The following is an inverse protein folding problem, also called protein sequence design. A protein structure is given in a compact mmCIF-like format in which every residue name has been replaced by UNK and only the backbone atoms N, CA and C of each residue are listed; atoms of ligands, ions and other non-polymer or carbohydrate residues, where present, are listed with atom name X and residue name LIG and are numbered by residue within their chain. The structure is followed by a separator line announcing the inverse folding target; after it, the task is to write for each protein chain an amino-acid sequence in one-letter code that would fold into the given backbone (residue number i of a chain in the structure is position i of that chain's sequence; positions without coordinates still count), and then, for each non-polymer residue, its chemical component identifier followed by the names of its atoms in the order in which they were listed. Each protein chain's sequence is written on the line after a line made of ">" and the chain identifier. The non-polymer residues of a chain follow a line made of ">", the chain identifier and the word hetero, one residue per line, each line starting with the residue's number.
data_IF_680921473015
#
_entry.id   IF_680921473015
#
_cell.length_a   1.000
_cell.length_b   1.000
_cell.length_c   1.000
_cell.angle_alpha   90.00
_cell.angle_beta   90.00
_cell.angle_gamma   90.00
#
_symmetry.space_group_name_H-M   'P 1'
#
loop_
_entity.id
_entity.type
_entity.pdbx_description
1 polymer ?
#
# COMPACT_ATOMS: atom_id res chain seq x y z
N UNK A 1 -24.92 -2.58 1.29
CA UNK A 1 -23.31 -1.96 0.76
C UNK A 1 -24.27 -1.62 -0.27
N UNK A 2 -23.48 -0.19 -0.90
CA UNK A 2 -23.34 1.17 -1.64
C UNK A 2 -22.99 0.25 -3.00
N UNK A 3 -23.15 0.10 -3.87
CA UNK A 3 -22.79 0.12 -5.29
C UNK A 3 -22.02 0.43 -5.63
N UNK A 4 -21.18 0.43 -6.24
CA UNK A 4 -20.02 1.44 -7.55
C UNK A 4 -19.14 2.27 -6.03
N UNK A 5 -19.43 2.06 -5.33
CA UNK A 5 -18.34 2.81 -3.95
C UNK A 5 -17.62 2.19 -3.55
N UNK A 6 -16.20 2.42 -3.81
CA UNK A 6 -15.01 1.99 -3.04
C UNK A 6 -14.52 2.44 -2.19
N UNK A 7 -14.13 1.55 -0.76
CA UNK A 7 -13.06 2.44 -0.06
C UNK A 7 -11.88 2.12 -0.20
N UNK A 8 -10.74 3.16 -0.18
CA UNK A 8 -8.95 2.74 -0.52
C UNK A 8 -8.29 3.43 0.67
N UNK A 9 -7.90 2.95 1.13
CA UNK A 9 -6.88 2.93 2.26
C UNK A 9 -5.44 2.67 2.07
N UNK A 10 -4.86 3.80 1.79
CA UNK A 10 -3.24 4.05 1.96
C UNK A 10 -2.58 4.02 3.27
N UNK A 11 -1.55 2.99 3.50
CA UNK A 11 -0.92 3.07 4.22
C UNK A 11 0.44 3.42 4.01
N UNK A 12 1.32 4.40 3.94
CA UNK A 12 2.26 4.72 3.45
C UNK A 12 3.67 5.01 4.82
N UNK A 13 4.71 4.75 4.69
CA UNK A 13 5.81 4.68 5.22
C UNK A 13 6.35 6.15 4.83
N UNK A 14 6.70 6.70 6.15
CA UNK A 14 7.64 7.87 6.18
C UNK A 14 8.29 7.54 7.21
N UNK A 15 8.89 6.33 7.08
CA UNK A 15 9.93 6.24 7.98
C UNK A 15 11.64 6.35 7.30
N UNK A 16 12.80 6.45 8.07
CA UNK A 16 14.09 7.30 7.34
C UNK A 16 14.46 6.21 6.61
N UNK A 17 14.34 5.22 6.02
CA UNK A 17 14.64 4.25 5.21
C UNK A 17 13.87 4.84 3.92
N UNK A 18 13.05 5.32 3.74
CA UNK A 18 12.27 6.64 2.69
C UNK A 18 13.24 7.77 2.64
N UNK A 19 14.07 8.33 3.30
CA UNK A 19 15.30 8.79 2.41
C UNK A 19 15.15 9.48 1.31
N UNK A 20 15.05 10.49 0.81
CA UNK A 20 15.58 10.71 -0.15
C UNK A 20 14.43 9.91 -1.19
N UNK A 21 13.55 9.86 -1.68
CA UNK A 21 12.16 9.42 -2.19
C UNK A 21 11.22 10.14 -1.57
N UNK A 22 11.16 11.63 -0.88
CA UNK A 22 9.91 12.47 -0.46
C UNK A 22 9.72 12.58 -1.77
N UNK A 23 10.05 13.33 -2.21
CA UNK A 23 9.29 13.90 -4.03
C UNK A 23 9.07 13.07 -4.59
N UNK A 24 9.65 11.91 -4.99
CA UNK A 24 8.91 10.91 -5.63
C UNK A 24 7.90 9.72 -5.41
N UNK A 25 7.61 10.08 -3.90
CA UNK A 25 6.31 9.58 -3.47
C UNK A 25 5.36 10.42 -3.35
N UNK A 26 5.22 11.88 -3.27
CA UNK A 26 4.33 12.74 -2.84
C UNK A 26 3.88 13.04 -4.74
N UNK A 27 5.41 12.79 -5.63
CA UNK A 27 4.43 12.99 -6.93
C UNK A 27 3.99 11.50 -7.60
N UNK A 28 4.22 10.38 -7.09
CA UNK A 28 3.63 9.03 -7.77
C UNK A 28 1.91 9.27 -6.80
N UNK A 29 1.88 9.30 -5.50
CA UNK A 29 0.64 9.16 -4.94
C UNK A 29 -0.08 10.93 -5.55
N UNK A 30 0.66 11.84 -5.82
CA UNK A 30 -0.25 12.59 -6.38
C UNK A 30 -0.71 12.23 -7.68
N UNK A 31 -0.07 11.50 -8.81
CA UNK A 31 -0.43 11.06 -9.83
C UNK A 31 -1.56 10.09 -10.51
N UNK A 32 -1.32 9.28 -8.81
CA UNK A 32 -2.17 7.82 -8.81
C UNK A 32 -3.40 8.39 -8.65
N UNK A 33 -3.70 9.28 -7.63
CA UNK A 33 -5.37 9.95 -7.28
C UNK A 33 -5.57 10.69 -8.45
N UNK A 34 -5.07 11.02 -9.04
CA UNK A 34 -5.45 12.44 -10.16
C UNK A 34 -6.08 11.52 -11.66
N UNK A 35 -5.37 10.10 -11.62
CA UNK A 35 -5.95 9.08 -12.25
C UNK A 35 -7.42 7.99 -11.75
N UNK A 36 -6.99 8.14 -10.78
CA UNK A 36 -8.08 7.41 -9.85
C UNK A 36 -9.77 8.60 -9.63
N UNK A 37 -9.27 9.61 -9.67
CA UNK A 37 -10.53 11.09 -9.58
C UNK A 37 -10.98 10.95 -11.21
N UNK A 38 -10.29 10.21 -12.29
CA UNK A 38 -10.99 10.16 -13.50
C UNK A 38 -12.19 8.90 -13.90
N UNK A 39 -12.14 7.81 -12.93
CA UNK A 39 -12.32 6.62 -13.12
C UNK A 39 -13.88 6.64 -12.66
N UNK A 40 -14.83 5.75 -13.39
CA UNK A 40 -16.13 5.86 -12.87
C UNK A 40 -16.53 4.93 -11.68
N UNK A 41 -17.71 5.35 -10.64
CA UNK A 41 -18.04 5.04 -9.42
C UNK A 41 -17.56 5.89 -8.44
N UNK A 42 -17.86 5.80 -7.27
CA UNK A 42 -17.63 6.83 -6.38
C UNK A 42 -16.74 6.12 -5.10
N UNK A 43 -15.31 6.80 -4.67
CA UNK A 43 -14.34 6.43 -4.09
C UNK A 43 -14.48 7.01 -2.68
N UNK A 44 -14.03 6.74 -1.39
CA UNK A 44 -13.53 7.31 -0.46
C UNK A 44 -12.30 6.91 -0.30
N UNK A 45 -11.58 8.03 -0.05
CA UNK A 45 -10.00 7.86 1.22
C UNK A 45 -9.74 7.64 1.52
N UNK A 46 -8.80 7.06 2.71
CA UNK A 46 -8.11 7.09 3.72
C UNK A 46 -6.40 7.03 3.60
N UNK A 47 -6.56 7.98 3.93
CA UNK A 47 -4.44 8.10 4.01
C UNK A 47 -3.98 7.77 5.28
N UNK A 48 -3.13 6.89 6.00
CA UNK A 48 -2.62 6.86 7.01
C UNK A 48 -0.92 6.98 6.65
N UNK A 49 -0.46 7.81 7.14
CA UNK A 49 1.00 8.01 6.80
C UNK A 49 1.38 7.42 8.51
N UNK A 50 2.92 6.52 8.14
CA UNK A 50 3.88 6.08 9.13
C UNK A 50 5.06 6.03 9.69
N UNK A 51 5.47 6.28 10.66
CA UNK A 51 6.66 6.46 10.94
C UNK A 51 7.14 5.63 12.28
N UNK A 52 7.27 5.80 13.50
CA UNK A 52 7.14 5.63 15.06
C UNK A 52 5.89 5.61 15.54
N UNK A 53 4.85 6.59 14.91
CA UNK A 53 3.53 6.68 15.34
C UNK A 53 2.84 7.09 13.78
N UNK A 54 1.74 6.43 13.89
CA UNK A 54 0.77 6.78 12.83
C UNK A 54 -0.09 8.29 12.71
N UNK A 55 -0.23 8.69 11.86
CA UNK A 55 -1.13 10.00 11.66
C UNK A 55 -1.89 10.16 10.20
N UNK A 56 -3.06 10.30 10.61
CA UNK A 56 -4.08 10.50 9.23
C UNK A 56 -4.18 11.50 9.10
N UNK A 57 -3.85 11.69 7.42
CA UNK A 57 -3.73 12.58 6.70
C UNK A 57 -5.01 13.03 6.49
N UNK A 58 -5.92 11.41 5.59
CA UNK A 58 -7.20 11.33 5.01
C UNK A 58 -7.96 10.47 5.70
N UNK A 59 -9.51 10.70 5.71
CA UNK A 59 -10.39 9.87 6.84
C UNK A 59 -11.74 9.95 6.27
N UNK A 60 -11.63 8.79 5.01
CA UNK A 60 -13.03 8.30 4.25
C UNK A 60 -13.49 9.65 3.68
N UNK A 61 -12.15 10.55 3.47
CA UNK A 61 -12.58 11.61 2.02
C UNK A 61 -13.31 11.58 1.00
N UNK A 62 -14.36 12.20 0.13
CA UNK A 62 -14.76 11.76 -1.00
C UNK A 62 -13.39 11.85 -2.22
N UNK A 63 -12.70 10.93 -3.42
CA UNK A 63 -11.66 10.96 -3.86
C UNK A 63 -11.75 12.62 -4.46
N UNK A 64 -13.01 13.52 -4.91
CA UNK A 64 -12.91 14.30 -5.45
C UNK A 64 -12.11 15.52 -4.95
N UNK A 65 -12.71 15.94 -3.55
CA UNK A 65 -11.97 16.46 -2.64
C UNK A 65 -10.93 16.34 -1.91
N UNK A 66 -9.94 14.96 -2.05
CA UNK A 66 -8.60 14.94 -1.49
C UNK A 66 -7.58 16.18 -2.57
N UNK A 67 -7.35 16.67 -1.62
CA UNK A 67 -6.37 17.45 -2.04
C UNK A 67 -4.69 16.83 -2.19
N UNK A 68 -3.91 17.66 -3.14
CA UNK A 68 -2.57 16.90 -3.54
C UNK A 68 -1.60 16.69 -2.19
N UNK A 69 -1.12 15.70 -1.72
CA UNK A 69 -0.39 15.66 -0.50
C UNK A 69 1.19 16.95 -1.29
N UNK A 70 1.38 16.85 0.21
CA UNK A 70 2.27 18.11 0.34
C UNK A 70 4.31 17.57 0.55
N UNK A 71 4.37 18.92 0.29
CA UNK A 71 6.10 18.27 1.25
C UNK A 71 5.95 18.51 2.74
N UNK A 72 4.53 18.99 2.83
CA UNK A 72 4.73 19.74 4.47
C UNK A 72 4.14 18.55 5.55
N UNK A 73 3.39 17.80 4.80
CA UNK A 73 2.70 16.37 4.94
C UNK A 73 3.30 15.19 5.51
N UNK A 74 4.35 14.74 4.12
CA UNK A 74 4.71 14.01 3.68
C UNK A 74 6.09 14.29 3.93
N UNK A 75 6.83 13.48 4.96
CA UNK A 75 8.43 14.17 5.56
C UNK A 75 8.98 13.12 6.16
N UNK A 76 10.47 12.44 5.97
CA UNK A 76 10.82 11.20 6.47
C UNK A 76 11.70 11.74 7.84
N UNK A 77 10.97 10.31 8.74
CA UNK A 77 11.36 10.12 10.49
C UNK A 77 11.04 9.43 10.95
N UNK A 78 11.92 9.01 11.84
CA UNK A 78 11.84 8.05 13.03
C UNK A 78 11.99 6.49 12.56
N UNK A 79 11.24 5.38 12.84
CA UNK A 79 11.45 4.12 13.01
C UNK A 79 10.07 3.85 11.92
N UNK A 80 10.11 2.11 12.27
CA UNK A 80 8.89 1.65 11.22
C UNK A 80 8.09 1.07 12.34
N UNK A 81 6.82 1.75 12.36
CA UNK A 81 5.59 0.76 13.18
C UNK A 81 4.63 0.15 12.17
N UNK A 82 5.43 -0.83 11.27
CA UNK A 82 4.39 -0.94 10.06
C UNK A 82 2.95 -1.71 10.95
N UNK A 83 3.53 -2.51 11.97
CA UNK A 83 2.53 -3.64 12.39
C UNK A 83 1.28 -2.87 13.33
N UNK A 84 1.58 -1.73 14.28
CA UNK A 84 0.49 -0.68 14.20
C UNK A 84 -0.24 0.24 13.40
N UNK A 85 0.17 0.52 12.37
CA UNK A 85 -0.41 0.91 11.34
C UNK A 85 -1.46 0.15 10.15
N UNK A 86 -0.93 -0.78 10.30
CA UNK A 86 -1.79 -2.16 9.83
C UNK A 86 -2.55 -2.33 10.64
N UNK A 87 -2.89 -2.57 11.73
CA UNK A 87 -3.63 -2.78 12.67
C UNK A 87 -4.48 -2.00 13.25
N UNK A 88 -4.27 -0.71 14.01
CA UNK A 88 -4.84 0.15 13.78
C UNK A 88 -6.00 1.04 12.50
N UNK A 89 -5.41 1.20 11.18
CA UNK A 89 -6.18 1.39 10.22
C UNK A 89 -7.39 0.34 10.15
N UNK A 90 -7.22 -0.94 9.68
CA UNK A 90 -8.27 -1.91 9.77
C UNK A 90 -9.02 -2.34 10.73
N UNK A 91 -8.74 -1.85 12.14
CA UNK A 91 -9.39 -1.78 13.52
C UNK A 91 -10.17 -0.22 12.71
N UNK A 92 -9.66 0.99 12.35
CA UNK A 92 -10.58 1.89 12.33
C UNK A 92 -11.81 1.45 11.20
N UNK A 93 -11.47 1.52 9.69
CA UNK A 93 -12.43 1.19 8.85
C UNK A 93 -13.39 -0.17 9.24
N UNK A 94 -12.79 -1.09 9.87
CA UNK A 94 -14.03 -2.07 10.27
C UNK A 94 -14.95 -1.65 11.42
N UNK A 95 -14.59 -0.92 12.34
CA UNK A 95 -15.29 0.13 13.82
C UNK A 95 -16.37 0.98 13.19
N UNK A 96 -15.94 1.83 11.36
CA UNK A 96 -17.13 2.44 10.75
C UNK A 96 -18.04 1.84 10.19
N UNK A 97 -17.32 0.65 9.22
CA UNK A 97 -18.39 -0.09 8.87
C UNK A 97 -19.23 -1.07 9.82
N UNK A 98 -19.48 -0.83 11.18
CA UNK A 98 -20.19 -1.51 11.92
C UNK A 98 -21.17 -0.66 12.42
N UNK A 99 -21.21 0.79 12.59
CA UNK A 99 -21.90 1.51 13.11
C UNK A 99 -22.43 2.52 12.02
N UNK A 100 -21.72 2.48 10.58
CA UNK A 100 -22.52 3.20 9.66
C UNK A 100 -23.90 2.47 8.87
N UNK A 101 -24.68 3.15 8.43
CA UNK A 101 -26.00 2.20 7.91
C UNK A 101 -25.53 1.46 7.07
N UNK A 102 -25.84 0.06 6.77
CA UNK A 102 -25.58 -0.87 5.93
C UNK A 102 -25.81 -0.57 4.30
N UNK A 103 -26.59 0.21 3.61
CA UNK A 103 -26.41 0.72 2.40
C UNK A 103 -25.57 1.39 2.18
N UNK A 104 -25.02 2.40 3.12
CA UNK A 104 -23.53 3.10 3.07
C UNK A 104 -22.31 2.45 3.32
N UNK A 105 -22.04 1.52 3.52
CA UNK A 105 -20.94 0.35 3.54
C UNK A 105 -20.88 0.24 2.10
N UNK A 106 -18.95 0.63 1.68
CA UNK A 106 -19.14 0.41 0.38
C UNK A 106 -18.92 -0.92 0.03
N UNK A 107 -18.87 -1.25 -1.47
CA UNK A 107 -19.20 -2.86 -2.05
C UNK A 107 -17.93 -3.06 -2.10
N UNK A 108 -17.25 -2.28 -2.18
CA UNK A 108 -15.58 -2.76 -2.01
C UNK A 108 -14.37 -2.13 -1.20
N UNK A 109 -13.64 -2.55 -0.48
CA UNK A 109 -12.41 -2.12 0.54
C UNK A 109 -11.49 -2.78 0.26
N UNK A 110 -10.14 -2.03 -0.40
CA UNK A 110 -8.85 -2.43 -0.30
C UNK A 110 -7.94 -1.46 0.29
N UNK A 111 -6.69 -1.99 0.98
CA UNK A 111 -5.79 -1.44 1.55
C UNK A 111 -4.63 -1.98 0.55
N UNK A 112 -3.83 -0.55 0.29
CA UNK A 112 -2.90 -0.78 -0.21
C UNK A 112 -1.51 -0.25 0.81
N UNK A 113 -0.72 -0.90 1.26
CA UNK A 113 0.38 -1.13 2.03
C UNK A 113 1.41 -0.81 1.37
N UNK A 114 2.26 0.13 1.76
CA UNK A 114 4.05 0.49 1.23
C UNK A 114 4.67 0.50 1.77
N UNK A 115 5.92 -0.34 2.28
CA UNK A 115 7.31 0.16 3.04
C UNK A 115 8.42 -0.12 2.55
N UNK A 116 9.52 0.85 2.50
CA UNK A 116 10.76 0.22 2.38
C UNK A 116 11.56 -0.43 3.10
N UNK A 117 11.44 -0.35 4.68
CA UNK A 117 12.19 -0.72 6.05
C UNK A 117 11.23 -2.20 6.31
N UNK A 118 11.99 -2.88 7.83
CA UNK A 118 11.37 -3.53 8.16
C UNK A 118 10.77 -3.02 9.64
N UNK A 119 9.76 -3.58 10.05
CA UNK A 119 9.14 -3.70 11.10
C UNK A 119 10.04 -3.37 12.40
N UNK A 120 10.35 -2.79 13.05
CA UNK A 120 10.96 -2.33 14.51
C UNK A 120 10.46 -1.28 15.54
N UNK A 121 9.40 -0.77 15.41
CA UNK A 121 8.92 0.35 16.23
C UNK A 121 7.33 -0.07 16.82
N UNK A 122 6.55 -0.92 16.21
CA UNK A 122 5.52 -1.35 16.72
C UNK A 122 5.24 -1.86 18.12
N UNK A 123 3.88 -1.23 19.00
CA UNK A 123 3.94 -1.77 20.49
C UNK A 123 2.54 -1.52 20.77
N UNK A 124 1.85 -1.40 20.01
CA UNK A 124 -0.02 -1.67 20.30
C UNK A 124 -0.42 -2.81 19.87
N UNK A 125 0.41 -3.31 18.68
CA UNK A 125 -0.66 -4.80 18.01
C UNK A 125 0.62 -5.65 17.68
N UNK A 126 0.04 -7.17 18.24
CA UNK A 126 1.35 -8.06 18.14
C UNK A 126 1.21 -8.44 16.10
N UNK A 127 1.98 -8.69 15.69
CA UNK A 127 1.62 -9.71 14.09
C UNK A 127 0.78 -10.37 13.95
N UNK A 128 0.44 -11.49 15.11
CA UNK A 128 -0.91 -12.49 15.11
C UNK A 128 -2.30 -11.78 14.68
N UNK A 129 -2.21 -10.93 15.74
CA UNK A 129 -3.83 -10.06 16.00
C UNK A 129 -3.67 -9.58 14.67
N UNK A 130 -2.99 -8.58 14.25
CA UNK A 130 -3.06 -8.10 12.92
C UNK A 130 -3.22 -9.23 11.57
N UNK A 131 -2.56 -9.76 11.64
CA UNK A 131 -2.89 -11.34 10.76
C UNK A 131 -4.24 -11.79 10.98
N UNK A 132 -4.75 -12.12 12.00
CA UNK A 132 -5.96 -12.59 12.58
C UNK A 132 -7.12 -11.45 11.98
N UNK A 133 -6.89 -10.18 12.54
CA UNK A 133 -8.00 -9.07 11.72
C UNK A 133 -7.99 -9.26 10.40
N UNK A 134 -6.61 -9.02 9.74
CA UNK A 134 -6.88 -9.41 8.45
C UNK A 134 -7.32 -10.59 7.43
N UNK A 135 -7.04 -11.49 7.81
CA UNK A 135 -7.86 -12.52 7.49
C UNK A 135 -9.57 -12.88 7.22
N UNK A 136 -9.57 -11.92 8.86
CA UNK A 136 -10.90 -12.00 8.64
C UNK A 136 -12.02 -11.36 8.07
N UNK A 137 -11.03 -9.99 7.53
CA UNK A 137 -11.47 -9.05 6.62
C UNK A 137 -11.58 -9.55 5.63
N UNK A 138 -10.28 -9.96 4.80
CA UNK A 138 -10.21 -10.95 3.58
C UNK A 138 -11.75 -11.91 3.05
N UNK A 139 -11.45 -12.42 4.70
CA UNK A 139 -12.91 -13.25 4.41
C UNK A 139 -14.47 -12.80 4.05
N UNK A 140 -14.41 -11.49 4.30
CA UNK A 140 -15.54 -10.68 3.89
C UNK A 140 -15.41 -10.15 2.65
N UNK A 141 -14.49 -10.12 1.73
CA UNK A 141 -14.39 -9.14 0.43
C UNK A 141 -13.32 -8.83 0.28
N UNK A 142 -12.62 -7.69 1.42
CA UNK A 142 -11.79 -6.84 1.56
C UNK A 142 -10.60 -7.53 0.96
N UNK A 143 -9.85 -6.58 -0.06
CA UNK A 143 -8.54 -6.78 -0.67
C UNK A 143 -7.09 -5.63 -0.14
N UNK A 144 -6.27 -6.62 0.37
CA UNK A 144 -4.85 -6.09 0.71
C UNK A 144 -3.66 -6.34 -0.06
N UNK A 145 -2.91 -5.11 -0.35
CA UNK A 145 -2.07 -4.81 -1.49
C UNK A 145 -0.96 -4.73 -0.74
N UNK A 146 0.10 -5.81 -0.84
CA UNK A 146 1.70 -5.01 0.05
C UNK A 146 2.82 -5.03 -0.84
N UNK A 147 3.34 -3.92 -0.98
CA UNK A 147 4.28 -3.66 -1.58
C UNK A 147 5.58 -2.98 -0.44
N UNK A 148 6.62 -4.06 -0.92
CA UNK A 148 8.04 -4.20 -0.03
C UNK A 148 9.18 -3.55 -0.97
N UNK A 149 9.72 -2.49 -0.33
CA UNK A 149 11.58 -2.76 -0.98
C UNK A 149 12.22 -2.66 0.17
N UNK A 150 13.63 -3.85 0.13
CA UNK A 150 14.54 -3.61 0.82
C UNK A 150 14.43 -5.13 1.61
N UNK A 151 13.24 -5.57 1.38
CA UNK A 151 12.45 -6.80 2.35
C UNK A 151 11.85 -7.59 1.52
N UNK A 152 11.85 -9.02 2.19
CA UNK A 152 10.97 -9.82 1.43
C UNK A 152 9.43 -9.47 1.28
N UNK A 153 8.84 -8.91 0.62
CA UNK A 153 7.41 -8.55 0.35
C UNK A 153 6.63 -9.48 0.80
N UNK A 154 6.67 -10.68 0.13
CA UNK A 154 6.14 -12.01 -0.50
C UNK A 154 6.10 -12.34 1.27
N UNK A 155 6.99 -13.05 1.95
CA UNK A 155 7.24 -13.56 3.42
C UNK A 155 6.48 -12.36 4.66
N UNK A 156 6.54 -11.45 4.68
CA UNK A 156 6.47 -10.30 5.08
C UNK A 156 4.94 -10.29 5.07
N UNK A 157 4.36 -9.92 3.52
CA UNK A 157 2.70 -9.90 3.25
C UNK A 157 2.13 -11.25 4.08
N UNK A 158 2.47 -12.40 4.23
CA UNK A 158 2.57 -14.10 4.67
C UNK A 158 2.02 -13.74 5.80
N UNK A 159 3.44 -13.18 6.67
CA UNK A 159 2.96 -12.55 8.27
C UNK A 159 2.05 -11.76 8.56
N UNK A 160 1.48 -11.12 7.97
CA UNK A 160 0.42 -9.89 7.96
C UNK A 160 -1.49 -11.25 7.35
N UNK A 161 -0.98 -11.82 7.25
CA UNK A 161 -2.41 -12.79 6.55
C UNK A 161 -2.72 -12.21 4.88
N UNK A 162 -1.79 -11.85 4.57
CA UNK A 162 -1.79 -11.45 2.88
C UNK A 162 -1.29 -11.97 2.16
N UNK A 163 -2.56 -12.37 0.74
CA UNK A 163 -2.12 -13.59 0.24
C UNK A 163 -0.60 -13.07 -0.70
N UNK A 164 0.33 -14.02 -1.00
CA UNK A 164 1.41 -14.02 -1.89
C UNK A 164 0.85 -12.88 -3.39
N UNK A 165 0.13 -13.53 -3.90
CA UNK A 165 -0.14 -13.11 -5.55
C UNK A 165 -0.75 -11.21 -4.97
N UNK A 166 -0.51 -11.22 -3.91
CA UNK A 166 -0.88 -9.51 -3.03
C UNK A 166 0.05 -9.04 -2.54
N UNK A 167 1.46 -9.66 -3.11
CA UNK A 167 2.56 -8.46 -2.54
C UNK A 167 3.53 -8.70 -3.75
N UNK A 168 3.97 -7.66 -3.93
CA UNK A 168 5.54 -7.39 -4.87
C UNK A 168 6.41 -6.84 -4.20
N UNK A 169 7.54 -6.96 -4.62
CA UNK A 169 8.60 -6.18 -4.34
C UNK A 169 8.99 -5.29 -4.99
N UNK A 170 9.84 -4.03 -5.01
CA UNK A 170 9.75 -3.03 -5.26
C UNK A 170 11.50 -2.20 -5.57
N UNK A 171 12.11 -1.55 -5.71
CA UNK A 171 12.84 -1.19 -5.99
C UNK A 171 12.85 0.24 -5.03
N UNK A 172 13.73 0.83 -4.33
CA UNK A 172 14.01 1.93 -3.37
C UNK A 172 14.54 2.79 -4.10
N UNK A 173 14.26 3.32 -5.42
CA UNK A 173 14.65 4.52 -6.46
C UNK A 173 13.69 4.96 -7.49
N UNK A 174 13.84 6.45 -7.76
CA UNK A 174 12.90 6.20 -8.46
C UNK A 174 12.11 6.22 -9.72
N UNK A 175 12.64 5.13 -10.62
CA UNK A 175 11.64 4.45 -11.25
C UNK A 175 11.11 3.40 -10.45
N UNK A 176 11.61 2.45 -9.75
CA UNK A 176 10.96 1.55 -8.92
C UNK A 176 9.88 2.42 -7.72
N UNK A 177 9.92 3.56 -7.18
CA UNK A 177 9.22 4.19 -6.66
C UNK A 177 7.65 4.36 -7.83
N UNK A 178 8.17 4.92 -8.86
CA UNK A 178 7.14 5.03 -9.79
C UNK A 178 6.15 4.11 -10.27
N UNK A 179 6.74 2.88 -10.51
CA UNK A 179 6.19 1.95 -11.00
C UNK A 179 5.22 1.47 -9.91
N UNK A 180 5.78 1.13 -8.73
CA UNK A 180 5.15 1.22 -7.08
C UNK A 180 3.37 1.55 -7.33
N UNK A 181 3.41 2.95 -7.60
CA UNK A 181 2.02 4.01 -7.68
C UNK A 181 1.57 3.32 -9.04
N UNK A 182 2.36 3.06 -10.14
CA UNK A 182 1.62 2.53 -11.45
C UNK A 182 0.58 1.10 -11.19
N UNK A 183 1.66 0.61 -10.20
CA UNK A 183 0.86 -1.06 -9.33
C UNK A 183 -0.35 -0.74 -8.71
N UNK A 184 -0.07 0.42 -7.40
CA UNK A 184 -1.33 0.49 -6.82
C UNK A 184 -2.83 0.90 -8.02
N UNK A 185 -2.25 1.59 -8.98
CA UNK A 185 -3.17 2.38 -9.73
C UNK A 185 -3.82 1.21 -10.40
N UNK A 186 -2.99 0.27 -10.61
CA UNK A 186 -3.73 -0.94 -11.56
C UNK A 186 -4.88 -1.51 -10.85
N UNK A 187 -4.15 -2.08 -9.27
CA UNK A 187 -4.85 -3.21 -8.43
C UNK A 187 -6.56 -1.94 -8.86
N UNK A 188 -6.46 -0.75 -7.74
CA UNK A 188 -7.76 -0.40 -7.37
C UNK A 188 -8.62 0.13 -8.61
N UNK A 189 -8.25 0.07 -10.29
CA UNK A 189 -8.69 0.23 -11.06
C UNK A 189 -9.45 -1.26 -11.00
N UNK A 190 -8.87 -2.16 -11.33
CA UNK A 190 -9.75 -3.60 -11.16
C UNK A 190 -10.80 -3.71 -10.36
N UNK A 191 -9.89 -3.45 -9.33
CA UNK A 191 -11.61 -3.59 -7.73
C UNK A 191 -12.44 -2.35 -8.03
N UNK A 192 -12.26 -1.05 -8.65
CA UNK A 192 -13.41 0.16 -8.97
C UNK A 192 -14.14 -0.64 -10.17
N UNK A 193 -13.91 -1.20 -10.75
CA UNK A 193 -14.54 -1.89 -12.16
C UNK A 193 -15.38 -3.52 -11.80
N UNK A 194 -14.84 -3.77 -10.58
CA UNK A 194 -15.44 -4.99 -9.79
C UNK A 194 -15.55 -5.90 -10.87
N UNK A 195 -13.71 -5.79 -11.13
CA UNK A 195 -12.73 -7.04 -11.63
C UNK A 195 -11.85 -7.85 -11.01
N UNK A 196 -11.93 -8.99 -10.89
CA UNK A 196 -10.85 -9.60 -9.81
C UNK A 196 -9.22 -9.29 -10.26
N UNK A 197 -8.86 -9.12 -9.31
CA UNK A 197 -7.65 -8.22 -9.33
C UNK A 197 -6.81 -9.47 -9.71
N UNK A 198 -6.01 -9.02 -10.93
CA UNK A 198 -5.41 -10.11 -11.37
C UNK A 198 -3.52 -9.82 -11.42
N UNK A 199 -2.81 -11.03 -11.66
CA UNK A 199 -0.99 -10.71 -11.49
C UNK A 199 -0.99 -9.68 -12.39
N UNK A 200 -2.23 -9.09 -13.04
CA UNK A 200 -1.77 -7.73 -14.54
C UNK A 200 -0.93 -6.26 -13.75
N UNK A 201 -1.68 -6.43 -12.41
CA UNK A 201 -1.50 -5.61 -11.59
C UNK A 201 0.32 -4.86 -11.26
N UNK A 202 0.67 -6.08 -11.05
CA UNK A 202 2.34 -6.07 -10.56
C UNK A 202 3.72 -6.53 -11.84
N UNK A 203 2.67 -7.07 -12.74
CA UNK A 203 3.49 -7.48 -14.31
C UNK A 203 4.87 -6.69 -14.07
N UNK A 204 4.87 -4.88 -14.40
CA UNK A 204 5.73 -4.11 -14.72
C UNK A 204 6.86 -4.08 -13.52
N UNK A 205 6.27 -4.18 -12.42
CA UNK A 205 7.05 -4.05 -11.44
C UNK A 205 8.09 -4.93 -10.88
N UNK A 206 7.44 -6.86 -11.64
CA UNK A 206 7.78 -7.61 -11.61
C UNK A 206 9.04 -7.87 -12.21
N UNK A 207 8.55 -7.64 -13.34
CA UNK A 207 9.70 -7.72 -14.55
C UNK A 207 11.16 -6.50 -14.24
N UNK A 208 10.48 -5.50 -13.43
CA UNK A 208 11.75 -4.18 -13.35
C UNK A 208 12.75 -5.07 -12.11
N UNK A 209 11.89 -5.53 -11.25
CA UNK A 209 12.79 -5.70 -10.04
C UNK A 209 13.38 -7.42 -10.44
N UNK A 210 13.08 -8.55 -11.10
CA UNK A 210 13.74 -9.64 -11.90
C UNK A 210 15.04 -9.12 -12.57
N UNK A 211 14.67 -7.95 -13.90
CA UNK A 211 15.26 -7.88 -14.23
C UNK A 211 16.66 -7.03 -14.03
N UNK A 212 16.83 -6.15 -13.09
CA UNK A 212 18.06 -5.83 -12.15
C UNK A 212 18.90 -7.00 -11.37
N UNK A 213 17.97 -7.68 -10.67
CA UNK A 213 18.96 -8.45 -10.17
C UNK A 213 20.21 -9.29 -10.97
N UNK A 214 19.16 -9.82 -12.67
CA UNK A 214 20.08 -10.62 -13.15
C UNK A 214 21.31 -9.78 -13.81
N UNK A 215 21.36 -8.60 -14.17
CA UNK A 215 22.24 -7.29 -13.65
C UNK A 215 23.34 -7.57 -13.13
N UNK A 216 22.79 -7.49 -11.47
CA UNK A 216 23.86 -7.53 -10.63
C UNK A 216 24.80 -8.54 -10.11
N UNK A 217 23.83 -10.08 -10.44
CA UNK A 217 24.49 -11.22 -10.31
C UNK A 217 25.23 -11.26 -11.73
N UNK A 218 25.35 -10.59 -12.71
CA UNK A 218 26.24 -11.11 -13.80
C UNK A 218 27.35 -10.53 -13.90
N UNK A 219 27.37 -9.05 -12.84
CA UNK A 219 28.38 -8.60 -12.29
C UNK A 219 29.69 -9.04 -11.52
N UNK A 220 29.08 -10.03 -10.75
CA UNK A 220 30.10 -10.65 -9.72
C UNK A 220 30.41 -12.03 -10.17
N UNK A 221 29.80 -12.67 -11.26
CA UNK A 221 30.74 -13.22 -11.16
C UNK A 221 32.11 -13.48 -12.58
N UNK A 222 31.90 -11.76 -13.16
CA UNK A 222 33.27 -11.66 -13.82
C UNK A 222 34.15 -10.98 -13.14
N UNK A 223 34.38 -10.96 -12.31
CA UNK A 223 35.58 -10.57 -10.75
C UNK A 223 36.60 -11.93 -10.21
N UNK A 224 36.13 -12.76 -10.44
CA UNK A 224 37.26 -13.75 -10.45
C UNK A 224 37.38 -14.57 -11.41
N UNK A 225 38.27 -14.13 -12.72
CA UNK A 225 38.78 -14.97 -13.53
C UNK A 225 39.86 -13.54 -13.94
N UNK A 226 41.08 -13.13 -13.07
CA UNK A 226 42.66 -12.94 -14.07
C UNK A 226 43.26 -13.32 -12.67
#
# INVERSE_FOLDING_TARGET
>A
MKKDLTEIVFILDRSGSMGGLESDTIGGFNSMLNKQKKEKGEALVSTILFDKVSEVLHDRVPIEKVEPMTEKQYFVRGCTALIDAIGGAVKHIKDVHKYIREEDVPEHTIFIITTDGMENASRTFSSDEVKRMVEEQRGKGWEFIFLGANIDAVETAKGFGIAPERAANYRSDRKGTKLNYDAMSSAISMMRCSVPISDEWRKDIDEEYNGSEQKTNGKKGKKHIN
#
